data_IF_541961745497
#
_entry.id   IF_541961745497
#
_cell.length_a   1.000
_cell.length_b   1.000
_cell.length_c   1.000
_cell.angle_alpha   90.00
_cell.angle_beta   90.00
_cell.angle_gamma   90.00
#
_symmetry.space_group_name_H-M   'P 1'
#
loop_
_entity.id
_entity.type
_entity.pdbx_description
1 polymer ?
#
# COMPACT_ATOMS: atom_id res chain seq x y z
N UNK A 1 45.41 -38.41 45.02
CA UNK A 1 45.87 -37.27 43.78
C UNK A 1 44.66 -37.12 42.38
N UNK A 2 43.95 -35.78 42.12
CA UNK A 2 43.63 -35.30 41.40
C UNK A 2 42.79 -36.20 40.36
N UNK A 3 41.18 -35.88 40.72
CA UNK A 3 39.95 -35.80 40.19
C UNK A 3 40.03 -34.82 38.68
N UNK A 4 40.36 -35.09 37.26
CA UNK A 4 40.09 -34.73 36.27
C UNK A 4 39.30 -34.12 35.96
N UNK A 5 38.90 -32.90 36.21
CA UNK A 5 37.12 -32.14 35.87
C UNK A 5 37.19 -31.38 34.89
N UNK A 6 35.80 -32.03 34.68
CA UNK A 6 35.33 -31.97 32.99
C UNK A 6 35.17 -30.18 32.32
N UNK A 7 35.76 -30.06 31.76
CA UNK A 7 36.09 -28.50 31.00
C UNK A 7 34.97 -28.88 29.72
N UNK A 8 33.50 -29.01 29.89
CA UNK A 8 32.71 -28.70 28.84
C UNK A 8 32.60 -27.85 28.76
N UNK A 9 32.93 -26.53 28.07
CA UNK A 9 32.76 -25.49 27.48
C UNK A 9 32.44 -25.46 25.93
N UNK A 10 31.38 -25.94 25.76
CA UNK A 10 30.53 -26.00 24.10
C UNK A 10 29.48 -25.05 24.78
N UNK A 11 29.78 -23.47 24.24
CA UNK A 11 29.19 -22.73 24.59
C UNK A 11 28.47 -22.17 22.87
N UNK A 12 27.11 -22.98 23.39
CA UNK A 12 26.67 -22.87 22.08
C UNK A 12 25.76 -21.51 22.21
N UNK A 13 26.59 -20.80 21.23
CA UNK A 13 26.06 -19.54 20.66
C UNK A 13 25.24 -19.92 19.87
N UNK A 14 23.68 -20.49 20.23
CA UNK A 14 22.99 -20.28 19.97
C UNK A 14 22.29 -18.97 19.69
N UNK A 15 22.67 -17.86 18.48
CA UNK A 15 22.01 -17.47 17.89
C UNK A 15 20.51 -17.40 17.40
N UNK A 16 19.74 -17.84 18.22
CA UNK A 16 18.43 -17.98 17.70
C UNK A 16 17.65 -17.19 17.26
N UNK A 17 17.93 -17.08 16.23
CA UNK A 17 16.59 -16.71 15.42
C UNK A 17 15.22 -16.01 15.51
N UNK A 18 14.99 -15.02 15.93
CA UNK A 18 13.56 -15.01 17.01
C UNK A 18 12.77 -14.83 15.48
N UNK A 19 11.97 -16.15 15.02
CA UNK A 19 11.27 -16.49 14.22
C UNK A 19 9.69 -15.47 15.24
N UNK A 20 9.73 -14.19 14.70
CA UNK A 20 8.41 -13.31 15.37
C UNK A 20 7.53 -13.93 14.65
N UNK A 21 6.23 -14.57 15.99
CA UNK A 21 5.49 -15.78 14.78
C UNK A 21 4.57 -13.99 14.77
N UNK A 22 3.24 -14.53 13.44
CA UNK A 22 2.58 -13.42 12.51
C UNK A 22 1.88 -12.84 13.90
N UNK A 23 2.05 -11.53 14.22
CA UNK A 23 1.11 -10.85 15.17
C UNK A 23 -0.43 -11.10 14.76
N UNK A 24 -1.19 -11.60 15.37
CA UNK A 24 -2.58 -10.85 15.11
C UNK A 24 -3.14 -9.38 14.91
N UNK A 25 -3.53 -8.99 13.56
CA UNK A 25 -4.19 -7.19 13.71
C UNK A 25 -5.87 -7.59 14.69
N UNK A 26 -5.23 -6.67 14.95
CA UNK A 26 -6.43 -5.65 16.53
C UNK A 26 -6.62 -4.60 15.73
N UNK A 27 -8.00 -4.54 15.09
CA UNK A 27 -8.44 -3.46 14.13
C UNK A 27 -8.59 -2.02 14.81
N UNK A 28 -9.22 -2.42 16.14
CA UNK A 28 -9.21 -0.94 16.89
C UNK A 28 -7.75 -0.74 17.60
N UNK A 29 -6.45 -1.26 17.67
CA UNK A 29 -5.62 -0.37 17.53
C UNK A 29 -4.83 0.27 16.65
N UNK A 30 -5.59 -0.01 15.24
CA UNK A 30 -5.20 0.55 13.91
C UNK A 30 -6.06 1.72 13.63
N UNK A 31 -7.27 1.93 14.30
CA UNK A 31 -8.10 2.66 13.63
C UNK A 31 -7.91 4.52 13.34
N UNK A 32 -6.88 5.35 14.19
CA UNK A 32 -5.97 6.13 13.84
C UNK A 32 -5.24 6.12 13.17
N UNK A 33 -4.67 5.30 12.91
CA UNK A 33 -3.18 4.55 11.93
C UNK A 33 -4.23 4.79 10.39
N UNK A 34 -5.13 3.99 10.31
CA UNK A 34 -6.29 3.77 9.37
C UNK A 34 -6.57 5.32 8.78
N UNK A 35 -7.32 5.78 10.25
CA UNK A 35 -7.98 7.38 9.64
C UNK A 35 -6.77 8.13 8.54
N UNK A 36 -5.62 8.37 9.60
CA UNK A 36 -4.97 9.33 9.20
C UNK A 36 -4.26 8.75 7.62
N UNK A 37 -4.27 7.66 7.64
CA UNK A 37 -3.95 7.40 5.82
C UNK A 37 -5.07 7.29 5.07
N UNK A 38 -6.03 7.01 5.57
CA UNK A 38 -7.45 7.49 4.60
C UNK A 38 -7.49 8.83 4.33
N UNK A 39 -7.78 9.30 5.23
CA UNK A 39 -7.67 10.91 5.11
C UNK A 39 -6.91 11.96 4.66
N UNK A 40 -5.93 11.30 4.23
CA UNK A 40 -4.01 11.94 3.75
C UNK A 40 -3.82 10.91 2.14
N UNK A 41 -3.49 9.85 1.77
CA UNK A 41 -3.44 9.30 0.70
C UNK A 41 -4.29 9.72 0.13
N UNK A 42 -3.81 10.32 -1.02
CA UNK A 42 -4.38 10.61 -2.75
C UNK A 42 -4.44 9.82 -3.40
N UNK A 43 -5.39 9.62 -4.10
CA UNK A 43 -4.51 8.49 -5.69
C UNK A 43 -3.75 9.47 -6.23
N UNK A 44 -2.57 9.23 -6.76
CA UNK A 44 -1.71 9.89 -7.81
C UNK A 44 -2.08 10.50 -8.97
N UNK A 45 -2.25 11.65 -9.70
CA UNK A 45 -2.86 12.30 -10.34
C UNK A 45 -2.27 11.88 -11.97
N UNK A 46 -0.91 11.33 -11.75
CA UNK A 46 -0.33 10.44 -12.91
C UNK A 46 -0.81 9.20 -13.13
N UNK A 47 -1.20 8.26 -12.48
CA UNK A 47 -1.95 6.73 -12.45
C UNK A 47 -3.17 7.71 -12.89
N UNK A 48 -4.30 8.64 -12.19
CA UNK A 48 -5.73 8.47 -12.59
C UNK A 48 -5.69 8.88 -14.41
N UNK A 49 -4.52 9.66 -14.60
CA UNK A 49 -4.61 9.79 -16.42
C UNK A 49 -4.09 9.07 -17.12
N UNK A 50 -3.69 7.63 -16.50
CA UNK A 50 -2.90 6.94 -17.57
C UNK A 50 -3.86 5.74 -17.54
N UNK A 51 -5.45 5.66 -16.29
CA UNK A 51 -6.52 4.82 -16.29
C UNK A 51 -5.45 3.36 -15.68
N UNK A 52 -4.62 3.87 -14.64
CA UNK A 52 -3.64 2.66 -14.30
C UNK A 52 -4.23 2.51 -12.84
N UNK A 53 -4.40 1.08 -12.83
CA UNK A 53 -4.64 0.57 -11.63
C UNK A 53 -3.33 -0.11 -10.55
N UNK A 54 -3.60 -0.37 -9.41
CA UNK A 54 -2.40 -1.37 -9.13
C UNK A 54 -2.34 -1.35 -7.15
N UNK A 55 -1.40 -2.48 -6.75
CA UNK A 55 -1.00 -2.15 -5.42
C UNK A 55 0.48 -1.78 -4.76
N UNK A 56 0.28 -0.69 -4.05
CA UNK A 56 1.89 -0.77 -2.97
C UNK A 56 1.98 -1.44 -2.15
N UNK A 57 2.76 -1.82 -1.94
CA UNK A 57 3.44 -2.82 -0.83
C UNK A 57 4.33 -2.66 -0.22
N UNK A 58 4.12 -2.16 1.00
CA UNK A 58 5.28 -1.44 1.81
C UNK A 58 5.16 -2.33 3.15
N UNK A 59 6.18 -3.63 3.60
CA UNK A 59 7.61 -4.49 4.73
C UNK A 59 7.66 -3.34 5.40
N UNK A 60 7.32 -2.78 6.40
CA UNK A 60 7.92 -2.15 8.03
C UNK A 60 8.14 -3.20 9.06
N UNK A 61 9.05 -2.18 9.51
CA UNK A 61 9.28 -3.25 11.48
C UNK A 61 9.12 -2.08 11.76
N UNK A 62 8.37 -1.97 13.21
CA UNK A 62 7.66 -1.28 14.36
C UNK A 62 8.28 -1.57 15.43
N UNK A 63 9.22 -0.68 15.92
CA UNK A 63 10.00 -1.26 17.14
C UNK A 63 9.74 0.23 18.21
N UNK A 64 9.67 -0.29 19.51
CA UNK A 64 9.23 0.44 20.02
C UNK A 64 8.39 1.80 19.90
N UNK A 65 6.80 1.88 18.94
CA UNK A 65 6.47 2.43 18.35
C UNK A 65 6.93 3.47 17.36
N UNK A 66 8.26 3.23 16.74
CA UNK A 66 8.64 3.54 15.69
C UNK A 66 8.63 2.82 15.04
N UNK A 67 8.87 3.55 13.26
CA UNK A 67 9.01 2.44 11.99
C UNK A 67 10.88 2.66 12.27
N UNK A 68 11.40 1.49 12.42
CA UNK A 68 12.85 0.92 12.06
C UNK A 68 13.58 0.67 10.90
N UNK A 69 12.77 -0.22 9.92
CA UNK A 69 13.13 -0.43 8.75
C UNK A 69 11.92 -0.43 7.52
N UNK A 70 11.75 -0.16 6.54
CA UNK A 70 10.80 -0.37 5.54
C UNK A 70 11.54 -0.63 3.92
N UNK A 71 10.30 -1.61 3.27
CA UNK A 71 11.00 -1.72 1.97
C UNK A 71 9.82 -1.39 1.21
N UNK A 72 9.83 -1.03 -0.01
CA UNK A 72 8.83 -1.25 -1.23
C UNK A 72 9.25 -2.24 -2.11
N UNK A 73 8.15 -3.02 -1.41
CA UNK A 73 8.00 -4.11 -2.55
C UNK A 73 7.20 -4.46 -4.12
N UNK A 74 8.34 -5.10 -5.01
CA UNK A 74 7.80 -4.39 -6.43
C UNK A 74 7.09 -3.23 -6.67
N UNK A 75 7.81 -2.15 -6.78
CA UNK A 75 7.69 -0.85 -6.11
C UNK A 75 7.43 -0.41 -7.90
N UNK A 76 6.20 0.72 -8.10
CA UNK A 76 5.79 1.28 -9.36
C UNK A 76 6.08 2.60 -9.63
N UNK A 77 7.09 2.97 -9.24
CA UNK A 77 7.85 4.14 -8.97
C UNK A 77 7.18 5.46 -10.07
N UNK A 78 6.95 4.57 -11.41
CA UNK A 78 6.29 4.99 -12.52
C UNK A 78 5.03 5.76 -12.25
N UNK A 79 4.28 5.16 -11.33
CA UNK A 79 3.14 5.44 -10.81
C UNK A 79 2.67 6.51 -9.71
N UNK A 80 3.66 6.61 -8.97
CA UNK A 80 3.57 7.17 -7.51
C UNK A 80 2.98 6.84 -7.11
N UNK A 81 2.07 5.45 -6.84
CA UNK A 81 1.63 4.77 -5.54
C UNK A 81 2.49 4.66 -4.83
N UNK A 82 3.70 3.94 -4.56
CA UNK A 82 4.57 4.25 -3.41
C UNK A 82 4.73 5.19 -2.51
N UNK A 83 5.62 6.10 -3.37
CA UNK A 83 5.73 7.42 -3.03
C UNK A 83 4.83 8.30 -1.99
N UNK A 84 3.45 8.18 -2.66
CA UNK A 84 1.80 8.61 -1.92
C UNK A 84 1.83 7.72 -0.53
N UNK A 85 2.01 6.68 -0.62
CA UNK A 85 1.92 6.02 0.94
C UNK A 85 2.96 6.34 1.74
N UNK A 86 4.65 6.25 1.12
CA UNK A 86 5.27 6.26 1.74
C UNK A 86 5.43 7.85 2.84
N UNK A 87 5.01 8.55 1.81
CA UNK A 87 5.04 10.09 2.63
C UNK A 87 3.97 9.83 3.49
N UNK A 88 2.96 9.54 3.72
CA UNK A 88 1.55 10.01 4.27
C UNK A 88 2.09 9.02 5.80
N UNK A 89 2.87 7.53 5.24
CA UNK A 89 3.05 6.77 6.67
C UNK A 89 4.34 7.22 7.46
N UNK A 90 5.32 7.61 6.88
CA UNK A 90 6.44 8.89 7.65
C UNK A 90 5.95 9.80 8.26
N UNK A 91 4.87 10.36 7.97
CA UNK A 91 3.92 11.34 8.49
C UNK A 91 3.20 11.56 10.35
N UNK A 92 2.68 10.07 9.81
CA UNK A 92 1.97 9.29 11.03
C UNK A 92 2.91 9.32 12.38
N UNK A 93 2.70 10.10 13.34
CA UNK A 93 3.36 10.39 14.48
C UNK A 93 3.00 9.31 16.32
N UNK A 94 1.56 8.75 15.91
CA UNK A 94 1.12 8.04 16.71
C UNK A 94 0.73 6.64 16.76
N UNK A 95 2.46 6.16 16.67
CA UNK A 95 2.88 4.92 16.98
C UNK A 95 2.91 4.60 17.96
N UNK A 96 2.71 3.18 18.67
CA UNK A 96 3.32 3.40 19.97
C UNK A 96 3.05 2.04 20.08
N UNK A 97 3.54 1.50 21.49
CA UNK A 97 4.28 -0.01 21.47
C UNK A 97 3.52 -0.82 21.28
N UNK A 98 2.42 -0.98 21.56
CA UNK A 98 1.41 -2.01 21.51
C UNK A 98 1.31 -2.23 19.72
N UNK A 99 1.47 -1.54 18.88
CA UNK A 99 1.87 -1.62 17.36
C UNK A 99 3.36 -2.41 17.51
N UNK A 100 3.83 -2.72 18.11
CA UNK A 100 5.50 -2.70 17.62
C UNK A 100 5.12 -4.82 16.64
N UNK A 101 6.23 -5.09 15.62
CA UNK A 101 6.13 -5.74 14.88
C UNK A 101 6.40 -5.70 13.53
N UNK A 102 6.43 -7.06 12.87
CA UNK A 102 6.50 -6.76 11.29
C UNK A 102 4.68 -6.84 10.19
N UNK A 103 4.57 -5.74 9.80
CA UNK A 103 3.90 -5.57 8.97
C UNK A 103 3.92 -4.91 7.45
N UNK A 104 2.78 -5.61 6.69
CA UNK A 104 2.83 -5.47 5.08
C UNK A 104 1.59 -4.41 5.28
N UNK A 105 1.82 -3.36 4.87
CA UNK A 105 1.21 -2.49 4.08
C UNK A 105 0.85 -2.31 2.72
N UNK A 106 -0.87 -2.80 2.68
CA UNK A 106 -1.10 -3.13 1.32
C UNK A 106 -2.25 -2.40 1.00
N UNK A 107 -1.55 -1.10 0.30
CA UNK A 107 -2.82 0.07 -0.35
C UNK A 107 -2.35 -0.17 -2.13
N UNK A 108 -4.10 -0.71 -1.86
CA UNK A 108 -5.06 -1.02 -3.18
C UNK A 108 -5.60 0.47 -4.09
N UNK A 109 -5.13 0.72 -4.91
CA UNK A 109 -5.54 1.39 -5.96
C UNK A 109 -6.40 1.31 -6.78
N UNK A 110 -7.90 1.89 -6.71
CA UNK A 110 -8.52 0.84 -7.91
C UNK A 110 -9.18 2.76 -8.53
N UNK A 111 -10.09 2.04 -9.51
CA UNK A 111 -10.63 3.17 -10.68
C UNK A 111 -12.20 2.39 -10.69
N UNK A 112 -12.91 2.93 -10.26
CA UNK A 112 -14.72 2.79 -10.22
C UNK A 112 -14.76 2.74 -11.64
N UNK A 113 -15.10 1.18 -12.80
CA UNK A 113 -15.54 0.92 -14.01
C UNK A 113 -14.18 1.19 -14.75
N UNK A 114 -13.34 1.15 -14.25
CA UNK A 114 -11.88 0.84 -15.06
C UNK A 114 -11.46 -0.84 -15.03
N UNK A 115 -11.15 -0.87 -16.53
CA UNK A 115 -10.53 -2.42 -16.98
C UNK A 115 -9.66 -2.60 -17.17
N UNK A 116 -8.93 -2.10 -16.85
CA UNK A 116 -7.23 -1.88 -16.80
C UNK A 116 -6.46 -2.80 -15.95
N UNK A 117 -5.64 -3.15 -16.45
CA UNK A 117 -4.90 -4.16 -15.34
C UNK A 117 -4.45 -3.70 -14.34
N UNK A 118 -4.39 -4.62 -13.27
CA UNK A 118 -4.19 -4.16 -11.90
C UNK A 118 -2.53 -4.63 -11.69
N UNK A 119 -1.72 -3.33 -11.69
CA UNK A 119 -0.09 -3.88 -11.25
C UNK A 119 0.07 -3.89 -9.61
N UNK A 120 1.02 -4.93 -10.14
CA UNK A 120 1.52 -5.53 -8.64
C UNK A 120 0.31 -6.79 -7.90
N UNK A 121 -0.73 -7.00 -8.72
CA UNK A 121 -1.30 -7.93 -8.40
C UNK A 121 -0.80 -8.99 -7.58
N UNK A 122 -0.02 -9.93 -7.94
CA UNK A 122 0.57 -10.66 -7.74
C UNK A 122 1.69 -10.44 -6.16
N UNK A 123 1.94 -9.99 -5.53
CA UNK A 123 2.55 -9.57 -4.36
C UNK A 123 2.94 -10.25 -3.59
N UNK A 124 4.24 -10.93 -2.90
CA UNK A 124 4.53 -12.21 -1.71
C UNK A 124 4.90 -11.04 -0.40
N UNK A 125 3.76 -11.66 0.07
CA UNK A 125 4.35 -11.45 2.02
C UNK A 125 5.19 -12.59 2.58
N UNK A 126 6.11 -11.78 3.12
CA UNK A 126 6.82 -12.75 3.99
C UNK A 126 5.65 -13.02 5.19
N UNK A 127 6.03 -14.66 5.65
CA UNK A 127 5.27 -15.61 6.69
C UNK A 127 4.71 -14.51 7.58
N UNK A 128 5.82 -14.10 8.29
CA UNK A 128 6.48 -13.46 9.56
C UNK A 128 5.99 -11.82 9.58
N UNK A 129 4.80 -11.02 8.39
CA UNK A 129 4.48 -10.10 8.64
C UNK A 129 2.92 -10.22 8.76
N UNK A 130 2.10 -9.02 9.30
CA UNK A 130 1.16 -9.11 9.65
C UNK A 130 0.32 -7.97 8.22
N UNK A 131 -0.66 -8.64 7.77
CA UNK A 131 -1.05 -7.53 6.94
C UNK A 131 -1.68 -6.60 7.13
N UNK A 132 -1.77 -5.13 7.03
CA UNK A 132 -2.93 -3.70 7.23
C UNK A 132 -3.05 -3.58 5.81
N UNK A 133 -4.46 -3.43 5.54
CA UNK A 133 -4.76 -3.78 3.90
C UNK A 133 -6.00 -2.15 4.06
N UNK A 134 -5.79 -1.27 3.01
CA UNK A 134 -6.17 -0.31 3.13
C UNK A 134 -6.63 -0.23 1.46
N UNK A 135 -7.81 0.72 1.00
CA UNK A 135 -8.22 0.46 -0.75
C UNK A 135 -8.01 2.18 -0.70
N UNK A 136 -7.83 2.73 -1.99
CA UNK A 136 -8.05 4.41 -2.18
C UNK A 136 -8.96 4.39 -3.35
N UNK A 137 -9.94 4.66 -3.55
CA UNK A 137 -10.91 4.67 -4.91
C UNK A 137 -10.65 5.90 -5.50
N UNK A 138 -10.14 5.58 -6.62
CA UNK A 138 -10.58 6.53 -7.96
C UNK A 138 -11.79 6.85 -8.54
N UNK A 139 -11.94 7.83 -9.24
CA UNK A 139 -13.05 8.06 -10.12
C UNK A 139 -12.45 8.03 -11.25
N UNK A 140 -12.64 7.77 -12.58
CA UNK A 140 -11.91 7.67 -13.66
C UNK A 140 -12.42 9.03 -14.11
N UNK A 141 -11.29 9.59 -14.97
CA UNK A 141 -11.30 10.78 -15.69
C UNK A 141 -12.91 10.42 -16.92
N UNK A 142 -13.52 11.74 -16.97
CA UNK A 142 -14.83 11.38 -17.92
C UNK A 142 -14.05 11.22 -19.31
N UNK A 143 -13.70 10.09 -19.88
CA UNK A 143 -13.37 10.16 -21.32
C UNK A 143 -13.98 10.69 -22.62
N UNK A 144 -13.21 12.05 -22.40
CA UNK A 144 -13.87 12.84 -23.25
C UNK A 144 -13.63 12.13 -24.51
N UNK A 145 -14.52 11.83 -25.02
CA UNK A 145 -13.91 11.08 -26.80
C UNK A 145 -14.19 12.53 -27.56
N UNK A 146 -13.27 12.76 -28.85
CA UNK A 146 -13.35 13.20 -29.56
C UNK A 146 -14.07 12.84 -30.50
N UNK A 147 -15.70 13.71 -30.32
CA UNK A 147 -16.97 13.33 -31.17
C UNK A 147 -16.63 14.52 -32.71
N UNK A 148 -15.50 13.54 -33.30
CA UNK A 148 -15.68 14.28 -34.67
C UNK A 148 -16.91 14.66 -35.41
N UNK A 149 -16.88 15.92 -34.73
CA UNK A 149 -17.98 17.35 -35.47
C UNK A 149 -18.71 17.14 -36.89
N UNK A 150 -17.50 16.51 -37.49
CA UNK A 150 -17.91 16.14 -39.43
C UNK A 150 -18.91 16.09 -39.60
N UNK A 151 -19.34 15.06 -38.79
CA UNK A 151 -20.74 14.13 -39.62
C UNK A 151 -22.44 14.73 -38.76
N UNK A 152 -22.16 16.10 -37.75
CA UNK A 152 -23.97 16.17 -37.78
C UNK A 152 -24.92 16.75 -39.15
N UNK A 153 -25.27 15.36 -39.40
CA UNK A 153 -26.38 15.93 -40.84
C UNK A 153 -27.25 16.77 -40.44
N UNK A 154 -27.38 17.94 -41.09
CA UNK A 154 -28.03 19.20 -41.39
C UNK A 154 -29.86 18.83 -40.88
N UNK A 155 -30.40 19.29 -39.93
CA UNK A 155 -31.77 19.35 -39.96
C UNK A 155 -32.20 20.30 -39.68
N UNK A 156 -32.78 20.75 -41.22
CA UNK A 156 -33.52 22.10 -41.64
C UNK A 156 -34.63 22.76 -40.70
N UNK A 157 -34.40 24.23 -40.11
CA UNK A 157 -35.39 25.01 -40.24
C UNK A 157 -36.64 25.39 -40.72
N UNK A 158 -37.46 24.81 -40.13
CA UNK A 158 -38.80 25.23 -40.92
C UNK A 158 -38.94 27.15 -41.11
N UNK A 159 -38.87 27.09 -41.98
CA UNK A 159 -39.05 28.82 -42.47
C UNK A 159 -41.35 29.07 -41.37
N UNK A 160 -41.11 30.39 -40.82
CA UNK A 160 -41.97 30.95 -40.95
C UNK A 160 -42.58 31.95 -41.82
N UNK A 161 -43.65 31.18 -42.74
CA UNK A 161 -44.52 32.30 -43.43
C UNK A 161 -44.94 33.57 -42.14
N UNK A 162 -45.30 34.33 -42.83
CA UNK A 162 -45.68 35.63 -42.40
C UNK A 162 -47.49 35.23 -42.87
#
# INVERSE_FOLDING_TARGET
>A
MKKIIYFLLLTICSIGAIAQEKKAVNNKDWDSFYKHLGDNIKYPEKAKMLDAQGNSVILLTITNGTIKKFTVNNANPELGFDEEVVKNLFDYKNLNKSQDGNYALITSYRISDSKSPIKNEHYIIPKEYAELKLTVMGFGADKVGVVDTANVKKKTTPQKRL
#
